data_IF_318571070424
#
_entry.id   IF_318571070424
#
_cell.length_a   1.000
_cell.length_b   1.000
_cell.length_c   1.000
_cell.angle_alpha   90.00
_cell.angle_beta   90.00
_cell.angle_gamma   90.00
#
_symmetry.space_group_name_H-M   'P 1'
#
loop_
_entity.id
_entity.type
_entity.pdbx_description
1 polymer ?
#
# COMPACT_ATOMS: atom_id res chain seq x y z
N UNK A 1 -5.71 18.72 -1.24
CA UNK A 1 -5.72 17.23 -0.76
C UNK A 1 -8.10 17.03 -0.53
N UNK A 2 -7.60 15.70 -1.31
CA UNK A 2 -9.23 15.36 -1.11
C UNK A 2 -9.46 13.96 -0.54
N UNK A 3 -9.16 13.74 0.83
CA UNK A 3 -9.52 12.31 0.83
C UNK A 3 -11.16 11.85 0.90
N UNK A 4 -11.22 10.73 0.54
CA UNK A 4 -12.20 10.19 0.16
C UNK A 4 -12.18 8.65 0.31
N UNK A 5 -13.10 8.06 1.23
CA UNK A 5 -12.81 6.49 1.15
C UNK A 5 -14.56 6.21 0.07
N UNK A 6 -13.95 5.16 -0.72
CA UNK A 6 -14.91 4.34 -1.98
C UNK A 6 -15.06 3.08 -0.96
N UNK A 7 -16.21 2.82 -0.74
CA UNK A 7 -16.85 1.48 -0.12
C UNK A 7 -17.36 1.08 -1.94
N UNK A 8 -16.28 -0.23 -2.20
CA UNK A 8 -16.67 -1.40 -2.98
C UNK A 8 -18.05 -1.67 -2.41
N UNK A 9 -18.96 -1.82 -1.75
CA UNK A 9 -19.93 -2.24 -1.21
C UNK A 9 -20.89 -2.56 -1.88
N UNK A 10 -21.07 -3.57 -2.63
CA UNK A 10 -21.66 -4.56 -3.60
C UNK A 10 -22.66 -5.18 -3.34
N UNK A 11 -24.06 -4.67 -3.32
CA UNK A 11 -25.53 -5.61 -3.56
C UNK A 11 -24.33 -6.01 -4.40
N UNK A 12 -24.67 -8.12 -4.39
CA UNK A 12 -24.58 -8.67 -4.92
C UNK A 12 -25.40 -8.40 -6.53
N UNK A 13 -24.46 -9.21 -7.71
CA UNK A 13 -24.79 -8.57 -9.01
C UNK A 13 -26.52 -9.12 -8.93
N UNK A 14 -27.20 -8.48 -9.42
CA UNK A 14 -28.75 -8.61 -10.22
C UNK A 14 -29.11 -9.74 -10.10
N UNK A 15 -30.11 -10.41 -9.25
CA UNK A 15 -30.26 -11.87 -9.48
C UNK A 15 -30.95 -12.60 -10.84
N UNK A 16 -29.92 -13.47 -10.92
CA UNK A 16 -29.72 -14.00 -12.50
C UNK A 16 -28.86 -13.54 -13.63
N UNK A 17 -27.97 -12.60 -12.99
CA UNK A 17 -26.79 -12.12 -14.01
C UNK A 17 -25.88 -13.40 -13.81
N UNK A 18 -25.52 -13.57 -15.17
CA UNK A 18 -24.33 -14.60 -15.07
C UNK A 18 -23.04 -14.07 -15.39
N UNK A 19 -22.44 -13.92 -14.57
CA UNK A 19 -20.96 -13.01 -14.61
C UNK A 19 -19.99 -14.26 -14.88
N UNK A 20 -19.22 -14.19 -15.96
CA UNK A 20 -18.34 -15.00 -16.39
C UNK A 20 -17.25 -15.18 -15.40
N UNK A 21 -16.61 -13.92 -14.74
CA UNK A 21 -15.49 -14.15 -13.74
C UNK A 21 -16.14 -12.78 -12.61
N UNK A 22 -16.90 -13.63 -11.51
CA UNK A 22 -17.56 -12.91 -10.69
C UNK A 22 -16.09 -11.89 -9.69
N UNK A 23 -14.99 -12.52 -9.64
CA UNK A 23 -13.84 -12.07 -8.68
C UNK A 23 -13.62 -10.62 -9.89
N UNK A 24 -13.50 -11.32 -10.80
CA UNK A 24 -13.20 -9.82 -11.61
C UNK A 24 -14.10 -8.43 -11.95
N UNK A 25 -14.93 -9.33 -12.01
CA UNK A 25 -16.09 -7.98 -12.29
C UNK A 25 -16.34 -6.95 -10.96
N UNK A 26 -16.59 -8.05 -9.36
CA UNK A 26 -16.11 -7.10 -8.71
C UNK A 26 -14.91 -5.88 -8.20
N UNK A 27 -13.53 -6.28 -8.84
CA UNK A 27 -12.68 -5.36 -9.07
C UNK A 27 -12.91 -4.37 -9.91
N UNK A 28 -13.85 -4.63 -10.90
CA UNK A 28 -14.07 -3.66 -11.82
C UNK A 28 -14.76 -2.86 -11.09
N UNK A 29 -16.15 -2.91 -10.83
CA UNK A 29 -17.08 -2.59 -10.26
C UNK A 29 -16.59 -1.69 -9.25
N UNK A 30 -15.61 -1.95 -8.11
CA UNK A 30 -15.24 -0.99 -7.28
C UNK A 30 -14.17 -0.03 -8.09
N UNK A 31 -13.11 0.16 -8.82
CA UNK A 31 -12.70 0.98 -9.51
C UNK A 31 -13.60 1.84 -10.08
N UNK A 32 -14.31 1.41 -10.95
CA UNK A 32 -15.58 2.01 -11.71
C UNK A 32 -16.32 2.82 -10.67
N UNK A 33 -16.93 2.61 -9.88
CA UNK A 33 -16.93 3.28 -8.67
C UNK A 33 -15.85 4.49 -7.74
N UNK A 34 -14.85 4.06 -7.14
CA UNK A 34 -13.66 4.93 -7.33
C UNK A 34 -13.69 6.11 -8.04
N UNK A 35 -13.53 5.80 -9.64
CA UNK A 35 -13.28 7.04 -10.62
C UNK A 35 -14.82 7.67 -10.41
N UNK A 36 -15.78 6.92 -10.34
CA UNK A 36 -16.91 8.27 -10.39
C UNK A 36 -17.31 9.15 -9.52
N UNK A 37 -16.61 8.54 -8.12
CA UNK A 37 -16.85 9.65 -7.09
C UNK A 37 -15.14 11.07 -7.44
N UNK A 38 -14.60 10.15 -7.77
CA UNK A 38 -13.33 11.35 -8.06
C UNK A 38 -14.08 12.06 -9.44
N UNK A 39 -14.26 11.53 -10.11
CA UNK A 39 -15.37 12.29 -11.30
C UNK A 39 -16.08 13.40 -10.93
N UNK A 40 -17.06 13.00 -9.75
CA UNK A 40 -17.84 14.52 -9.18
C UNK A 40 -17.79 14.94 -8.59
N UNK A 41 -15.84 14.79 -8.02
CA UNK A 41 -15.05 16.25 -7.46
C UNK A 41 -14.16 16.94 -8.91
N UNK A 42 -14.77 16.71 -10.11
CA UNK A 42 -14.16 17.58 -11.33
C UNK A 42 -12.49 17.15 -11.07
N UNK A 43 -12.12 15.89 -11.14
CA UNK A 43 -10.93 14.94 -11.30
C UNK A 43 -11.08 13.71 -12.20
N UNK A 44 -10.39 13.03 -12.27
CA UNK A 44 -9.82 11.54 -12.50
C UNK A 44 -8.62 10.55 -11.84
N UNK A 45 -8.80 9.78 -12.39
CA UNK A 45 -7.86 9.19 -11.71
C UNK A 45 -6.21 9.15 -12.03
N UNK A 46 -6.10 10.13 -12.84
CA UNK A 46 -4.73 10.40 -12.66
C UNK A 46 -4.41 11.58 -11.72
N UNK A 47 -5.14 11.96 -10.68
CA UNK A 47 -5.06 12.83 -9.69
C UNK A 47 -5.04 12.03 -8.11
N UNK A 48 -5.02 10.70 -8.55
CA UNK A 48 -4.77 9.82 -7.29
C UNK A 48 -3.64 9.89 -6.84
N UNK A 49 -3.19 10.11 -5.70
CA UNK A 49 -1.35 10.22 -5.19
C UNK A 49 -1.47 8.54 -4.46
N UNK A 50 -2.35 8.34 -3.53
CA UNK A 50 -2.87 7.07 -2.53
C UNK A 50 -4.36 6.65 -3.00
N UNK A 51 -3.74 4.98 -2.84
CA UNK A 51 -4.84 4.12 -2.95
C UNK A 51 -4.60 2.77 -1.49
N UNK A 52 -5.45 2.38 -1.00
CA UNK A 52 -5.37 1.59 -0.14
C UNK A 52 -6.88 0.38 -0.97
N UNK A 53 -6.01 -0.85 -1.62
CA UNK A 53 -7.25 -1.58 -1.62
C UNK A 53 -7.51 -2.50 -0.30
N UNK A 54 -8.40 -2.97 0.10
CA UNK A 54 -8.69 -3.82 1.35
C UNK A 54 -9.49 -5.62 0.25
N UNK A 55 -8.57 -6.49 0.49
CA UNK A 55 -9.16 -7.61 0.19
C UNK A 55 -9.87 -8.58 1.11
N UNK A 56 -10.76 -9.37 0.28
CA UNK A 56 -10.91 -10.93 1.68
C UNK A 56 -9.99 -12.13 0.75
N UNK A 57 -9.82 -12.89 1.10
CA UNK A 57 -9.52 -14.08 0.64
C UNK A 57 -10.12 -14.56 -0.75
N UNK A 58 -11.47 -13.91 -0.79
CA UNK A 58 -12.07 -14.48 -2.34
C UNK A 58 -11.57 -13.60 -3.55
N UNK A 59 -10.78 -12.44 -2.93
CA UNK A 59 -10.17 -11.40 -4.38
C UNK A 59 -8.96 -12.03 -4.09
N UNK A 60 -8.44 -13.01 -5.33
CA UNK A 60 -6.32 -13.11 -5.51
C UNK A 60 -6.33 -11.72 -5.54
N UNK A 61 -4.73 -11.28 -5.06
CA UNK A 61 -3.60 -10.15 -5.27
C UNK A 61 -3.54 -9.95 -6.80
N UNK A 62 -3.22 -11.14 -7.09
CA UNK A 62 -3.28 -11.37 -8.65
C UNK A 62 -4.56 -10.62 -10.00
N UNK A 63 -5.62 -11.52 -9.52
CA UNK A 63 -6.63 -10.91 -10.58
C UNK A 63 -6.93 -9.16 -10.10
N UNK A 64 -6.69 -8.82 -8.76
CA UNK A 64 -6.81 -7.56 -8.69
C UNK A 64 -5.46 -6.48 -9.21
N UNK A 65 -4.48 -7.20 -9.12
CA UNK A 65 -3.57 -6.28 -10.05
C UNK A 65 -3.93 -6.35 -11.74
N UNK A 66 -4.21 -7.26 -11.88
CA UNK A 66 -3.97 -7.04 -13.48
C UNK A 66 -5.49 -6.31 -14.11
N UNK A 67 -6.29 -6.22 -13.00
CA UNK A 67 -7.69 -5.33 -13.22
C UNK A 67 -7.15 -3.83 -13.05
N UNK A 68 -6.60 -3.86 -11.96
CA UNK A 68 -6.13 -2.36 -11.20
C UNK A 68 -4.78 -1.44 -12.47
N UNK A 69 -4.29 -2.40 -13.07
CA UNK A 69 -3.32 -2.12 -13.84
C UNK A 69 -3.62 -1.32 -15.10
N UNK A 70 -4.65 -1.79 -15.36
CA UNK A 70 -5.30 -0.96 -16.56
C UNK A 70 -5.89 0.17 -16.23
N UNK A 71 -6.26 0.60 -14.78
CA UNK A 71 -6.68 2.02 -14.75
C UNK A 71 -5.77 3.41 -14.46
N UNK A 72 -4.49 2.94 -14.42
CA UNK A 72 -3.28 3.94 -14.29
C UNK A 72 -2.70 3.84 -15.32
N UNK A 73 -1.61 5.04 -15.40
CA UNK A 73 -0.71 5.04 -16.26
C UNK A 73 0.49 4.32 -16.04
N UNK A 74 1.12 3.62 -16.55
CA UNK A 74 2.50 3.06 -16.51
C UNK A 74 3.64 3.84 -16.01
N UNK A 75 4.07 3.06 -14.67
CA UNK A 75 5.43 4.18 -14.05
C UNK A 75 5.09 5.19 -13.58
N UNK A 76 3.33 5.99 -13.29
CA UNK A 76 3.10 7.34 -12.84
C UNK A 76 1.80 6.89 -11.96
N UNK A 77 1.48 5.31 -11.38
CA UNK A 77 0.39 4.93 -10.81
C UNK A 77 0.87 5.55 -9.65
N UNK A 78 -1.01 5.77 -8.56
CA UNK A 78 -0.23 6.45 -7.51
C UNK A 78 0.21 5.00 -6.19
N UNK A 79 0.96 6.00 -5.09
CA UNK A 79 1.59 4.87 -4.24
C UNK A 79 0.19 4.01 -3.52
N UNK A 80 0.37 2.89 -2.76
CA UNK A 80 -0.45 2.17 -2.67
C UNK A 80 -0.10 0.80 -1.36
N UNK A 81 -1.18 0.91 -0.41
CA UNK A 81 -0.83 -0.84 0.27
C UNK A 81 -2.00 -1.18 0.51
N UNK A 82 -1.96 -2.52 -0.41
CA UNK A 82 -2.61 -3.38 -0.16
C UNK A 82 -3.02 -4.44 0.92
N UNK A 83 -4.40 -4.35 1.45
CA UNK A 83 -4.57 -5.54 2.99
C UNK A 83 -5.59 -6.56 2.44
N UNK A 84 -4.67 -7.28 3.17
CA UNK A 84 -5.91 -8.75 2.91
C UNK A 84 -6.61 -8.65 4.54
N UNK A 85 -8.09 -8.81 4.44
CA UNK A 85 -8.73 -8.73 5.65
C UNK A 85 -9.75 -9.83 5.54
N UNK A 86 -10.44 -10.18 6.77
CA UNK A 86 -11.43 -11.13 7.02
C UNK A 86 -12.29 -11.21 6.58
N UNK A 87 -13.37 -9.56 6.29
CA UNK A 87 -13.99 -9.50 6.33
C UNK A 87 -14.54 -7.56 5.63
N UNK A 88 -15.28 -7.52 4.30
CA UNK A 88 -15.96 -6.02 4.53
C UNK A 88 -17.44 -5.79 4.68
N UNK A 89 -17.55 -4.79 5.12
CA UNK A 89 -19.28 -4.06 5.08
C UNK A 89 -20.07 -4.79 4.21
N UNK A 90 -21.45 -5.21 4.47
CA UNK A 90 -22.16 -5.73 3.24
C UNK A 90 -21.78 -6.95 2.49
N UNK A 91 -20.70 -7.81 2.98
CA UNK A 91 -20.35 -9.03 1.96
C UNK A 91 -19.52 -8.47 1.02
N UNK A 92 -19.22 -7.50 0.88
CA UNK A 92 -18.19 -6.70 -0.08
C UNK A 92 -16.42 -7.85 0.00
N UNK A 93 -16.23 -7.97 -0.76
CA UNK A 93 -14.96 -8.90 -1.22
C UNK A 93 -13.72 -7.96 -1.52
N UNK A 94 -14.12 -6.57 -1.40
CA UNK A 94 -12.83 -5.86 -2.19
C UNK A 94 -13.27 -4.14 -1.62
N UNK A 95 -12.49 -3.20 -1.47
CA UNK A 95 -12.66 -1.40 -1.17
C UNK A 95 -12.02 -1.50 -1.07
N UNK A 96 -11.73 0.12 -1.83
CA UNK A 96 -10.65 1.08 -2.01
C UNK A 96 -11.35 2.35 -1.08
N UNK A 97 -9.75 2.56 -0.68
CA UNK A 97 -9.93 4.08 0.08
C UNK A 97 -8.61 4.92 -0.75
N UNK A 98 -8.58 6.16 -1.02
CA UNK A 98 -7.91 6.91 -1.72
C UNK A 98 -7.41 8.37 -1.18
N UNK A 99 -6.66 9.15 -1.50
CA UNK A 99 -6.06 10.58 -1.67
C UNK A 99 -5.85 10.68 -3.26
N UNK A 100 -6.33 12.33 -3.33
CA UNK A 100 -6.40 12.77 -4.59
C UNK A 100 -5.80 14.13 -4.40
N UNK A 101 -5.07 14.77 -5.26
CA UNK A 101 -4.66 16.03 -4.97
C UNK A 101 -5.29 16.58 -6.50
N UNK A 102 -5.62 18.28 -6.23
CA UNK A 102 -6.66 18.64 -7.64
C UNK A 102 -5.78 19.36 -8.49
N UNK A 103 -4.76 19.64 -8.14
CA UNK A 103 -3.91 20.05 -8.76
C UNK A 103 -2.68 19.19 -9.54
N UNK A 104 -2.77 19.05 -10.64
CA UNK A 104 -1.75 18.09 -11.09
C UNK A 104 -0.67 18.43 -11.01
N UNK A 105 -0.67 20.18 -11.02
CA UNK A 105 0.94 20.14 -11.29
C UNK A 105 2.04 19.97 -9.78
N UNK A 106 1.15 19.59 -8.96
CA UNK A 106 1.60 19.24 -7.72
C UNK A 106 1.96 18.02 -7.28
N UNK A 107 1.27 16.77 -8.31
CA UNK A 107 1.52 15.81 -8.29
C UNK A 107 2.48 15.11 -9.32
N UNK A 108 3.89 14.27 -8.48
CA UNK A 108 4.71 14.07 -8.96
C UNK A 108 5.32 12.17 -8.31
N UNK A 109 5.15 11.16 -8.97
CA UNK A 109 6.23 10.37 -8.58
C UNK A 109 7.45 10.15 -8.79
N UNK A 110 7.46 9.59 -7.53
CA UNK A 110 9.04 8.90 -6.74
C UNK A 110 9.25 7.59 -7.07
N UNK A 111 10.73 7.47 -7.55
CA UNK A 111 11.08 5.89 -8.21
C UNK A 111 12.37 6.05 -7.81
N UNK A 112 12.94 5.21 -6.97
CA UNK A 112 14.47 4.96 -6.94
C UNK A 112 14.93 4.60 -8.31
N UNK A 113 16.37 5.59 -8.96
CA UNK A 113 16.88 5.04 -9.89
C UNK A 113 17.06 4.15 -10.48
N UNK A 114 17.60 2.99 -9.73
CA UNK A 114 17.89 1.72 -9.31
C UNK A 114 16.69 0.69 -9.92
N UNK A 115 15.10 1.06 -9.68
CA UNK A 115 14.21 0.60 -9.55
C UNK A 115 13.27 0.26 -10.52
N UNK A 116 12.78 -0.55 -11.44
CA UNK A 116 11.73 -0.77 -12.24
C UNK A 116 10.27 -0.06 -12.22
N UNK A 117 9.45 1.11 -12.92
CA UNK A 117 8.48 0.96 -13.10
C UNK A 117 7.39 -0.22 -13.02
N UNK A 118 6.55 -0.18 -11.68
CA UNK A 118 5.60 -0.78 -11.71
C UNK A 118 3.90 -0.57 -12.13
N UNK A 119 3.46 -1.52 -12.78
CA UNK A 119 2.31 -0.86 -13.24
C UNK A 119 1.12 -0.44 -12.04
N UNK A 120 1.75 -1.43 -11.17
CA UNK A 120 0.03 -1.29 -9.96
C UNK A 120 0.78 -0.02 -8.71
N UNK A 121 1.98 0.00 -8.62
CA UNK A 121 2.30 1.07 -7.80
C UNK A 121 3.41 2.15 -8.06
N UNK A 122 3.47 3.41 -7.56
CA UNK A 122 4.64 3.71 -7.13
C UNK A 122 5.35 4.13 -6.14
N UNK A 123 6.53 3.60 -5.77
CA UNK A 123 7.05 3.85 -4.88
C UNK A 123 6.80 5.00 -4.31
N UNK A 124 6.29 5.85 -4.25
CA UNK A 124 6.11 7.09 -3.55
C UNK A 124 5.33 8.27 -4.57
N UNK A 125 4.23 9.46 -3.97
CA UNK A 125 3.60 10.13 -4.85
C UNK A 125 3.90 11.45 -4.48
N UNK A 126 3.81 12.63 -4.79
CA UNK A 126 4.29 14.04 -3.82
C UNK A 126 2.80 14.41 -4.19
N UNK A 127 1.94 14.96 -3.42
CA UNK A 127 1.04 15.92 -3.38
C UNK A 127 1.32 17.29 -2.94
N UNK A 128 2.08 18.26 -3.74
CA UNK A 128 2.43 19.64 -2.83
C UNK A 128 3.44 19.25 -2.08
N UNK A 129 4.16 19.33 -0.97
CA UNK A 129 4.75 18.75 0.06
C UNK A 129 4.96 17.82 0.90
N UNK A 130 3.49 17.14 0.66
CA UNK A 130 3.43 15.71 1.27
C UNK A 130 3.65 14.58 0.20
N UNK A 131 4.02 13.64 0.99
CA UNK A 131 4.69 12.36 0.09
C UNK A 131 3.85 11.60 0.83
N UNK A 132 3.28 10.93 -0.06
CA UNK A 132 2.61 9.44 0.22
C UNK A 132 3.62 8.34 -0.42
N UNK A 133 3.91 7.67 0.32
CA UNK A 133 5.07 5.76 -0.01
C UNK A 133 4.11 5.04 0.41
N UNK A 134 4.24 4.45 -0.74
CA UNK A 134 4.12 2.61 -0.87
C UNK A 134 4.28 1.81 0.42
N UNK A 135 3.24 1.05 0.88
CA UNK A 135 3.52 0.21 1.71
C UNK A 135 4.55 -0.93 1.01
N UNK A 136 6.03 -1.23 2.37
CA UNK A 136 7.16 -1.66 1.46
C UNK A 136 7.14 -3.12 3.04
N UNK A 137 7.32 -4.37 2.59
CA UNK A 137 7.74 -5.10 3.86
C UNK A 137 9.12 -5.51 3.66
N UNK A 138 9.95 -6.79 4.18
CA UNK A 138 11.35 -6.73 4.44
C UNK A 138 11.39 -7.59 3.09
N UNK A 139 11.35 -7.34 1.98
CA UNK A 139 11.74 -8.00 1.17
C UNK A 139 12.88 -7.64 0.10
N UNK A 140 13.76 -8.69 0.43
CA UNK A 140 15.45 -8.46 -0.05
C UNK A 140 15.11 -8.76 -1.48
N UNK A 141 15.43 -8.05 -2.82
CA UNK A 141 15.65 -8.05 -4.23
C UNK A 141 16.74 -9.29 -4.09
N UNK A 142 16.76 -10.29 -5.37
CA UNK A 142 17.82 -10.96 -5.67
C UNK A 142 17.41 -12.14 -7.09
N UNK A 143 18.30 -13.18 -7.30
CA UNK A 143 17.60 -14.56 -7.77
C UNK A 143 16.97 -14.80 -7.51
N UNK A 144 16.07 -15.88 -8.31
CA UNK A 144 15.36 -16.56 -7.52
C UNK A 144 13.80 -15.93 -6.87
N UNK A 145 13.73 -14.97 -7.38
CA UNK A 145 12.55 -14.36 -6.60
C UNK A 145 12.72 -13.25 -5.81
N UNK A 146 13.91 -13.41 -4.95
CA UNK A 146 14.20 -12.32 -3.72
C UNK A 146 13.57 -13.42 -2.50
N UNK A 147 14.13 -12.78 -1.26
CA UNK A 147 13.83 -13.38 0.09
C UNK A 147 13.37 -12.68 1.27
N UNK A 148 12.81 -12.84 1.88
CA UNK A 148 12.22 -12.75 3.43
C UNK A 148 12.86 -13.07 4.78
N UNK A 149 13.38 -12.26 5.24
CA UNK A 149 14.13 -12.92 6.53
C UNK A 149 13.14 -13.68 7.48
N UNK A 150 13.53 -14.93 8.52
CA UNK A 150 12.50 -15.22 9.12
C UNK A 150 11.95 -14.90 10.52
N UNK A 151 12.47 -13.51 10.73
CA UNK A 151 11.39 -12.84 12.05
C UNK A 151 11.09 -11.62 11.53
N UNK A 152 9.84 -11.09 12.11
CA UNK A 152 9.39 -9.37 11.91
C UNK A 152 10.65 -8.99 12.44
N UNK A 153 11.60 -8.99 13.18
CA UNK A 153 12.21 -7.98 13.38
C UNK A 153 13.19 -7.67 12.26
N UNK A 154 13.67 -8.97 11.89
CA UNK A 154 14.78 -8.70 11.01
C UNK A 154 13.85 -8.24 9.51
N UNK A 155 12.76 -8.68 9.64
CA UNK A 155 12.09 -8.45 7.79
C UNK A 155 12.00 -6.90 8.52
N UNK A 156 11.59 -6.16 9.34
CA UNK A 156 11.67 -4.26 9.58
C UNK A 156 12.88 -3.70 9.61
N UNK A 157 13.47 -4.42 9.83
CA UNK A 157 15.08 -3.78 9.20
C UNK A 157 15.01 -3.79 7.90
N UNK A 158 14.96 -4.52 7.10
CA UNK A 158 15.37 -4.27 5.60
C UNK A 158 13.75 -3.37 5.18
N UNK A 159 12.32 -3.14 5.24
CA UNK A 159 11.43 -2.57 5.26
C UNK A 159 11.96 -1.38 5.21
N UNK A 160 12.30 -0.95 6.39
CA UNK A 160 12.96 0.43 7.10
C UNK A 160 14.03 0.74 6.05
N UNK A 161 14.57 -0.10 5.61
CA UNK A 161 15.91 0.42 4.52
C UNK A 161 14.94 0.37 3.29
N UNK A 162 14.04 -0.29 2.61
CA UNK A 162 13.43 0.15 1.78
C UNK A 162 12.63 1.20 1.43
N UNK A 163 11.99 1.49 2.52
CA UNK A 163 11.14 3.23 3.03
C UNK A 163 12.26 4.18 2.86
N UNK A 164 13.57 3.75 3.59
CA UNK A 164 14.93 4.89 3.15
C UNK A 164 15.45 5.45 1.97
N UNK A 165 15.70 4.45 1.30
CA UNK A 165 15.53 4.26 0.03
C UNK A 165 15.05 5.18 -0.81
N UNK A 166 13.16 5.44 -0.66
CA UNK A 166 12.42 6.08 -1.15
C UNK A 166 12.44 7.31 -0.91
N UNK A 167 12.76 7.72 0.36
CA UNK A 167 12.91 8.92 0.93
C UNK A 167 14.01 9.49 0.53
N UNK A 168 15.09 9.07 0.86
CA UNK A 168 16.38 9.85 -0.14
C UNK A 168 15.94 9.95 -1.65
N UNK A 169 15.52 9.27 -2.13
CA UNK A 169 15.17 9.92 -3.81
C UNK A 169 13.97 10.82 -3.94
N UNK A 170 13.13 10.90 -2.45
CA UNK A 170 12.46 12.11 -2.79
C UNK A 170 13.04 13.54 -2.29
N UNK A 171 14.37 13.38 -1.88
CA UNK A 171 15.23 14.27 -1.04
C UNK A 171 14.58 14.50 0.35
N UNK A 172 14.03 13.85 0.86
CA UNK A 172 13.56 13.38 1.96
C UNK A 172 14.24 12.54 3.44
N UNK A 173 14.08 12.54 4.35
CA UNK A 173 14.47 11.74 5.61
C UNK A 173 13.02 11.53 6.78
N UNK A 174 13.08 10.46 7.82
CA UNK A 174 12.72 10.00 9.16
C UNK A 174 12.13 10.92 9.82
N UNK A 175 12.74 12.13 9.46
CA UNK A 175 12.38 12.94 10.49
C UNK A 175 11.48 13.61 9.94
N UNK A 176 11.03 13.58 8.48
CA UNK A 176 9.80 14.38 8.23
C UNK A 176 8.98 13.39 8.00
N UNK A 177 8.62 12.27 8.75
CA UNK A 177 7.82 11.14 8.48
C UNK A 177 6.29 11.87 9.78
N UNK A 178 5.34 11.81 9.05
CA UNK A 178 4.54 12.09 9.99
C UNK A 178 3.53 11.13 10.54
N UNK A 179 3.56 10.11 9.72
CA UNK A 179 2.32 9.27 9.82
C UNK A 179 2.97 7.95 9.39
N UNK A 180 2.66 6.95 9.71
CA UNK A 180 2.79 5.67 9.57
C UNK A 180 1.75 4.55 9.49
N UNK A 181 1.60 3.40 8.28
CA UNK A 181 0.17 2.64 9.06
C UNK A 181 1.17 0.91 8.48
N UNK A 182 0.85 0.50 10.01
CA UNK A 182 1.74 -1.05 10.36
C UNK A 182 0.84 -1.97 9.79
N UNK A 183 1.09 -3.00 9.27
CA UNK A 183 0.14 -4.14 9.05
C UNK A 183 1.51 -5.44 9.80
N UNK A 184 0.82 -5.97 10.18
CA UNK A 184 1.49 -7.19 11.13
C UNK A 184 0.65 -8.76 10.86
N UNK A 185 1.08 -9.88 10.62
CA UNK A 185 0.69 -11.02 10.55
C UNK A 185 0.20 -11.49 11.71
N UNK A 186 1.31 -11.50 12.92
CA UNK A 186 0.92 -11.50 14.52
C UNK A 186 0.89 -10.19 15.37
N UNK A 187 -0.31 -10.04 16.06
CA UNK A 187 0.24 -8.57 17.32
C UNK A 187 0.98 -9.24 18.25
N UNK A 188 1.36 -10.19 18.32
CA UNK A 188 2.00 -10.96 19.29
C UNK A 188 3.73 -10.59 19.14
N UNK A 189 4.29 -9.86 17.81
CA UNK A 189 5.08 -9.55 17.50
C UNK A 189 5.24 -8.07 17.99
N UNK A 190 4.39 -7.19 18.42
CA UNK A 190 4.62 -5.93 18.63
C UNK A 190 5.67 -5.11 19.22
N UNK A 191 5.95 -6.06 19.90
CA UNK A 191 7.07 -5.78 20.66
C UNK A 191 8.43 -5.98 20.41
N UNK A 192 8.37 -6.91 19.30
CA UNK A 192 9.98 -7.23 18.52
C UNK A 192 10.10 -5.92 18.02
N UNK A 193 8.80 -5.42 17.09
CA UNK A 193 8.63 -4.43 16.15
C UNK A 193 8.92 -3.30 16.85
N UNK A 194 8.02 -3.13 18.08
CA UNK A 194 8.61 -1.58 18.34
C UNK A 194 10.15 -1.76 19.09
N UNK A 195 10.59 -2.50 19.40
CA UNK A 195 12.13 -2.85 19.89
C UNK A 195 13.38 -1.83 18.70
N UNK A 196 12.87 -2.44 16.82
CA UNK A 196 13.51 -2.31 15.65
C UNK A 196 13.03 -0.75 15.36
N UNK A 197 11.60 -0.29 15.31
CA UNK A 197 10.69 0.72 14.49
C UNK A 197 11.50 1.94 15.66
N UNK A 198 11.44 2.20 16.83
CA UNK A 198 11.53 3.64 17.72
C UNK A 198 13.15 3.80 17.41
N UNK A 199 14.09 3.09 16.56
CA UNK A 199 15.35 3.38 16.66
C UNK A 199 15.37 4.35 15.10
N UNK A 200 14.73 4.16 14.38
CA UNK A 200 14.54 5.09 12.88
C UNK A 200 14.17 6.55 12.96
N UNK A 201 13.40 6.84 14.02
CA UNK A 201 12.89 8.49 14.68
C UNK A 201 13.64 9.07 15.44
N UNK A 202 14.69 9.90 15.06
CA UNK A 202 15.12 10.86 16.25
C UNK A 202 14.07 11.46 17.27
N UNK A 203 14.00 11.97 18.13
CA UNK A 203 13.22 12.62 18.29
C UNK A 203 11.33 12.28 18.73
N UNK A 204 10.80 12.95 17.93
CA UNK A 204 9.46 12.53 18.19
C UNK A 204 8.74 11.62 17.23
N UNK A 205 8.43 10.54 18.07
CA UNK A 205 7.82 9.39 16.93
C UNK A 205 6.46 9.91 16.25
N UNK A 206 6.39 9.75 14.80
CA UNK A 206 5.48 9.80 13.95
C UNK A 206 4.20 9.20 14.32
N UNK A 207 2.97 9.64 14.20
CA UNK A 207 1.73 9.00 14.32
C UNK A 207 1.81 7.44 13.82
N UNK A 208 1.18 6.57 14.72
CA UNK A 208 1.44 5.48 14.11
C UNK A 208 -0.64 4.81 14.22
N UNK A 209 -0.54 3.90 13.15
CA UNK A 209 -1.68 2.91 13.42
C UNK A 209 -1.22 1.51 12.58
N UNK A 210 -1.51 0.14 13.43
CA UNK A 210 -1.04 -0.74 13.82
C UNK A 210 -2.60 -1.75 14.08
N UNK A 211 -2.20 -2.52 12.47
CA UNK A 211 -3.30 -3.60 12.17
C UNK A 211 -3.11 -4.46 12.28
N UNK A 212 -3.58 -5.83 12.45
CA UNK A 212 -3.47 -7.36 12.31
C UNK A 212 -4.13 -7.45 10.29
N UNK A 213 -2.85 -8.07 9.83
CA UNK A 213 -3.72 -8.04 8.63
C UNK A 213 -3.81 -10.04 8.51
N UNK A 214 -4.84 -10.31 7.47
CA UNK A 214 -4.71 -11.64 7.00
C UNK A 214 -3.01 -12.34 7.04
N UNK A 215 -2.76 -13.22 8.54
CA UNK A 215 -1.58 -13.93 7.97
C UNK A 215 -0.69 -15.17 7.10
N UNK A 216 -0.10 -15.31 6.51
CA UNK A 216 -0.03 -16.28 5.43
C UNK A 216 0.07 -17.71 6.46
N UNK A 217 -0.70 -18.91 5.99
CA UNK A 217 -1.17 -20.00 6.57
C UNK A 217 -0.30 -20.73 7.26
N UNK A 218 1.09 -20.32 7.12
CA UNK A 218 2.26 -20.82 7.79
C UNK A 218 3.48 -19.78 7.82
N UNK A 219 4.35 -19.61 9.08
CA UNK A 219 5.23 -19.00 9.16
C UNK A 219 6.49 -19.17 8.90
N UNK A 220 6.62 -20.54 8.80
CA UNK A 220 7.92 -21.46 8.27
C UNK A 220 8.03 -21.26 7.41
N UNK A 221 9.35 -21.54 6.39
CA UNK A 221 10.03 -21.33 4.96
C UNK A 221 9.41 -22.76 4.16
N UNK A 222 8.67 -21.82 2.59
CA UNK A 222 8.14 -22.70 2.15
C UNK A 222 9.21 -24.36 1.50
N UNK A 223 8.90 -24.88 0.28
CA UNK A 223 9.90 -26.12 -0.06
C UNK A 223 11.27 -25.79 -0.20
N UNK A 224 11.20 -24.29 -0.90
CA UNK A 224 12.06 -23.37 -1.52
C UNK A 224 13.21 -22.75 -0.48
N UNK A 225 13.12 -22.73 0.81
CA UNK A 225 13.02 -22.27 1.82
C UNK A 225 13.25 -20.43 1.98
N UNK A 226 12.30 -19.92 1.19
CA UNK A 226 11.63 -18.66 1.02
C UNK A 226 10.27 -18.74 2.30
N UNK A 227 11.15 -17.34 3.56
CA UNK A 227 10.12 -17.27 4.39
C UNK A 227 8.64 -16.47 4.16
N UNK A 228 7.19 -16.60 4.86
CA UNK A 228 6.65 -15.83 4.05
C UNK A 228 6.82 -13.71 4.50
N UNK A 229 5.85 -13.22 4.12
CA UNK A 229 6.31 -11.76 4.26
C UNK A 229 5.11 -11.60 5.67
N UNK A 230 5.92 -11.00 7.01
CA UNK A 230 5.23 -11.05 8.20
C UNK A 230 4.82 -9.64 8.69
N UNK A 231 5.20 -8.70 7.88
CA UNK A 231 4.84 -7.15 8.07
C UNK A 231 5.10 -6.26 6.99
N UNK A 232 4.55 -5.49 6.75
CA UNK A 232 4.13 -4.25 6.23
C UNK A 232 4.34 -2.74 6.70
N UNK A 233 5.22 -1.97 6.25
CA UNK A 233 5.07 -0.40 6.33
C UNK A 233 4.44 0.54 5.57
N UNK A 234 3.55 1.47 5.52
CA UNK A 234 3.84 2.33 4.16
C UNK A 234 3.31 3.83 5.45
N UNK A 235 4.01 4.80 4.81
CA UNK A 235 4.59 6.02 5.41
C UNK A 235 3.71 7.68 4.71
N UNK A 236 3.60 8.84 5.26
CA UNK A 236 3.34 9.73 5.04
C UNK A 236 4.10 10.82 5.60
N UNK A 237 5.08 11.82 4.63
CA UNK A 237 5.83 12.51 4.71
C UNK A 237 5.74 13.81 4.40
N UNK A 238 6.39 15.16 5.18
CA UNK A 238 5.65 16.16 4.98
C UNK A 238 6.99 16.74 4.74
N UNK A 239 7.50 17.90 3.94
CA UNK A 239 8.40 18.89 3.83
C UNK A 239 8.85 19.65 5.15
N UNK A 240 9.60 19.78 5.96
CA UNK A 240 10.19 20.22 6.39
C UNK A 240 11.26 20.34 7.53
N UNK A 241 12.36 21.57 7.83
CA UNK A 241 13.39 21.12 8.04
C UNK A 241 13.29 20.48 9.24
N UNK A 242 14.53 19.30 8.91
CA UNK A 242 14.68 18.34 10.23
C UNK A 242 15.60 19.02 11.63
N UNK A 243 15.06 18.60 13.10
CA UNK A 243 16.20 19.27 14.14
C UNK A 243 17.40 18.56 13.82
N UNK A 244 17.87 19.57 14.04
CA UNK A 244 19.27 19.18 14.08
C UNK A 244 20.14 18.63 15.39
#
# INVERSE_FOLDING_TARGET
MIGCSFLGCLAPFPPGEKVSDPQAAQVDLALDRMKAVVEAAGLDLGHMVFVNPYLTAQIPMRAMNEHYAHRFEFGNTPARATIEVSSLPNGAQIEYTGVAVRDLEQRRAVRPKNMQPSPTASPCVFAGDTLYCSAKSGFIPGPNGGVYSSTTAVQLRQTMRNLLDNLEEADMAFCQVVSTNVYLDDMADMGAFDEVYVKYFRGALPARTVVQQIAPAERSPDKDGHYPDLEQVSLIAVRHACPQ
#
